data_IF_280397346283
#
_entry.id   IF_280397346283
#
_cell.length_a   1.000
_cell.length_b   1.000
_cell.length_c   1.000
_cell.angle_alpha   90.00
_cell.angle_beta   90.00
_cell.angle_gamma   90.00
#
_symmetry.space_group_name_H-M   'P 1'
#
loop_
_entity.id
_entity.type
_entity.pdbx_description
1 polymer ?
#
# COMPACT_ATOMS: atom_id res chain seq x y z
N UNK A 1 18.11 6.43 14.25
CA UNK A 1 18.27 6.08 15.39
C UNK A 1 17.27 5.10 15.80
N UNK A 2 17.73 4.15 16.79
CA UNK A 2 16.65 2.89 16.98
C UNK A 2 15.60 3.62 17.52
N UNK A 3 14.40 2.90 17.86
CA UNK A 3 13.48 3.87 19.08
C UNK A 3 12.58 2.48 19.47
N UNK A 4 13.00 2.50 21.33
CA UNK A 4 12.28 1.41 21.70
C UNK A 4 11.05 1.61 21.85
N UNK A 5 10.15 1.12 21.17
CA UNK A 5 8.12 1.76 20.95
C UNK A 5 7.88 0.75 22.28
N UNK A 6 8.42 0.16 23.25
CA UNK A 6 7.58 -0.49 24.21
C UNK A 6 8.21 0.50 25.80
N UNK A 7 9.07 1.43 25.22
CA UNK A 7 9.38 2.56 26.59
C UNK A 7 9.14 3.64 26.50
N UNK A 8 9.99 4.33 24.97
CA UNK A 8 9.25 5.86 24.62
C UNK A 8 7.71 6.17 25.34
N UNK A 9 7.83 7.42 25.49
CA UNK A 9 6.58 8.11 25.51
C UNK A 9 5.27 7.57 24.15
N UNK A 10 4.24 7.33 24.42
CA UNK A 10 3.46 6.58 23.56
C UNK A 10 2.87 7.25 22.26
N UNK A 11 2.94 8.26 22.00
CA UNK A 11 1.93 9.41 21.61
C UNK A 11 3.45 9.25 20.77
N UNK A 12 3.89 10.29 21.20
CA UNK A 12 5.19 10.73 20.43
C UNK A 12 5.96 9.66 19.76
N UNK A 13 6.28 8.35 20.46
CA UNK A 13 7.36 7.15 19.73
C UNK A 13 6.46 7.00 18.42
N UNK A 14 4.92 7.04 18.59
CA UNK A 14 4.08 6.63 17.31
C UNK A 14 3.96 7.83 16.14
N UNK A 15 4.05 9.35 16.71
CA UNK A 15 4.19 10.30 15.73
C UNK A 15 5.94 10.04 14.79
N UNK A 16 6.32 10.40 15.89
CA UNK A 16 7.90 10.17 15.26
C UNK A 16 8.54 8.97 14.30
N UNK A 17 7.72 7.74 14.75
CA UNK A 17 7.69 6.79 13.34
C UNK A 17 6.93 6.47 12.52
N UNK A 18 6.16 7.14 12.67
CA UNK A 18 4.65 7.26 11.83
C UNK A 18 5.68 8.50 10.70
N UNK A 19 5.92 9.30 10.60
CA UNK A 19 6.22 10.81 10.22
C UNK A 19 7.25 10.54 8.40
N UNK A 20 8.84 9.18 9.14
CA UNK A 20 9.67 8.72 7.79
C UNK A 20 8.54 8.02 7.01
N UNK A 21 7.72 7.40 7.85
CA UNK A 21 6.91 6.03 6.90
C UNK A 21 6.02 6.99 5.55
N UNK A 22 5.23 7.90 6.29
CA UNK A 22 4.43 9.11 5.55
C UNK A 22 5.20 9.78 4.67
N UNK A 23 6.40 10.48 4.79
CA UNK A 23 7.24 11.22 3.94
C UNK A 23 7.71 10.04 2.79
N UNK A 24 7.81 8.70 2.88
CA UNK A 24 8.47 7.73 1.91
C UNK A 24 7.82 7.34 0.80
N UNK A 25 6.07 7.04 1.16
CA UNK A 25 5.14 7.10 0.28
C UNK A 25 4.92 8.10 -0.50
N UNK A 26 4.38 9.43 0.23
CA UNK A 26 4.88 10.42 -0.32
C UNK A 26 5.72 10.56 -1.68
N UNK A 27 7.11 10.68 -1.19
CA UNK A 27 8.25 11.02 -2.06
C UNK A 27 8.03 9.88 -3.08
N UNK A 28 7.34 8.58 -2.58
CA UNK A 28 7.19 7.44 -4.03
C UNK A 28 6.49 8.16 -4.47
N UNK A 29 5.18 8.89 -4.31
CA UNK A 29 4.16 9.39 -5.33
C UNK A 29 4.72 10.39 -5.81
N UNK A 30 5.48 11.02 -5.87
CA UNK A 30 6.25 12.01 -6.21
C UNK A 30 6.99 11.58 -7.42
N UNK A 31 7.92 10.98 -7.42
CA UNK A 31 8.71 10.37 -8.15
C UNK A 31 7.91 9.13 -9.38
N UNK A 32 6.69 8.57 -9.25
CA UNK A 32 5.86 7.86 -9.83
C UNK A 32 5.16 9.36 -10.24
N UNK A 33 4.62 10.04 -10.32
CA UNK A 33 3.94 11.93 -11.31
C UNK A 33 5.35 11.84 -11.86
N UNK A 34 6.43 12.35 -11.43
CA UNK A 34 7.64 12.80 -12.13
C UNK A 34 7.79 11.95 -13.51
N UNK A 35 8.48 10.69 -13.52
CA UNK A 35 8.44 9.73 -14.15
C UNK A 35 7.14 9.63 -15.22
N UNK A 36 5.94 9.70 -15.18
CA UNK A 36 4.48 9.50 -16.04
C UNK A 36 4.31 11.39 -16.69
N UNK A 37 5.06 12.42 -15.94
CA UNK A 37 5.32 13.55 -16.57
C UNK A 37 6.22 13.47 -18.00
N UNK A 38 7.35 12.66 -17.39
CA UNK A 38 8.60 12.64 -18.15
C UNK A 38 8.34 11.69 -19.41
N UNK A 39 7.36 10.89 -19.41
CA UNK A 39 7.16 9.88 -20.29
C UNK A 39 6.05 10.77 -21.14
N UNK A 40 5.21 11.04 -20.45
CA UNK A 40 4.27 11.56 -21.54
C UNK A 40 4.36 13.26 -21.88
N UNK A 41 5.41 13.83 -21.50
CA UNK A 41 6.51 14.97 -22.44
C UNK A 41 6.56 14.99 -23.30
N UNK A 42 7.70 13.74 -23.07
CA UNK A 42 8.70 13.48 -24.35
C UNK A 42 8.77 12.44 -25.04
N UNK A 43 7.63 11.19 -24.61
CA UNK A 43 7.59 10.10 -25.51
C UNK A 43 6.17 10.42 -26.60
N UNK A 44 5.66 10.88 -25.34
CA UNK A 44 4.01 11.11 -26.47
C UNK A 44 2.77 10.65 -25.47
N UNK A 45 1.57 10.30 -26.17
CA UNK A 45 0.62 9.58 -25.63
C UNK A 45 0.30 8.15 -25.73
N UNK A 46 0.82 7.50 -26.48
CA UNK A 46 0.69 5.98 -26.82
C UNK A 46 1.59 5.43 -25.87
N UNK A 47 3.07 6.57 -25.76
CA UNK A 47 4.02 5.67 -24.46
C UNK A 47 3.62 5.73 -23.13
N UNK A 48 2.23 7.09 -22.81
CA UNK A 48 2.38 7.45 -21.75
C UNK A 48 0.85 6.26 -21.50
N UNK A 49 0.03 6.10 -22.38
CA UNK A 49 -0.88 4.67 -22.45
C UNK A 49 0.03 3.39 -21.98
N UNK A 50 0.62 2.98 -22.22
CA UNK A 50 1.92 2.08 -22.17
C UNK A 50 2.02 1.78 -20.67
N UNK A 51 2.72 2.94 -20.45
CA UNK A 51 2.81 2.62 -18.76
C UNK A 51 1.62 2.92 -18.26
N UNK A 52 0.75 3.24 -18.31
CA UNK A 52 0.02 4.27 -17.41
C UNK A 52 -0.53 2.69 -17.02
N UNK A 53 -1.44 1.62 -18.35
CA UNK A 53 -1.50 0.50 -18.53
C UNK A 53 -0.92 -0.71 -17.75
N UNK A 54 0.48 -0.57 -18.37
CA UNK A 54 1.55 -1.40 -17.20
C UNK A 54 1.61 -0.88 -15.40
N UNK A 55 1.70 0.33 -14.82
CA UNK A 55 1.56 0.63 -13.82
C UNK A 55 0.27 -0.07 -12.72
N UNK A 56 -0.82 -0.07 -13.39
CA UNK A 56 -1.94 -0.79 -12.95
C UNK A 56 -1.86 -2.09 -12.44
N UNK A 57 -1.14 -3.07 -13.68
CA UNK A 57 -0.47 -4.54 -13.35
C UNK A 57 0.42 -4.60 -12.53
N UNK A 58 1.40 -3.69 -12.57
CA UNK A 58 2.48 -3.64 -11.50
C UNK A 58 2.42 -3.54 -10.28
N UNK A 59 1.45 -2.44 -9.97
CA UNK A 59 0.93 -2.14 -8.50
C UNK A 59 0.06 -3.78 -7.86
N UNK A 60 -0.61 -4.23 -9.15
CA UNK A 60 -1.04 -5.64 -8.58
C UNK A 60 -0.26 -6.49 -8.46
N UNK A 61 0.97 -6.77 -8.71
CA UNK A 61 1.79 -7.60 -8.69
C UNK A 61 2.67 -7.11 -6.92
N UNK A 62 2.71 -5.93 -7.21
CA UNK A 62 3.56 -5.24 -5.77
C UNK A 62 3.15 -5.58 -4.51
N UNK A 63 1.76 -5.74 -4.61
CA UNK A 63 0.73 -5.78 -3.71
C UNK A 63 0.69 -6.92 -3.27
N UNK A 64 1.33 -8.28 -3.94
CA UNK A 64 1.05 -9.36 -3.13
C UNK A 64 2.55 -9.10 -2.44
N UNK A 65 3.96 -8.59 -2.45
CA UNK A 65 5.28 -8.78 -2.44
C UNK A 65 4.88 -7.60 -0.71
N UNK A 66 4.62 -6.73 -1.10
CA UNK A 66 4.13 -5.88 0.01
C UNK A 66 3.34 -6.60 1.24
N UNK A 67 2.08 -7.06 0.62
CA UNK A 67 1.24 -7.86 1.78
C UNK A 67 2.00 -9.31 2.40
N UNK A 68 2.84 -9.89 1.42
CA UNK A 68 3.78 -10.61 2.32
C UNK A 68 4.81 -10.44 3.42
N UNK A 69 5.47 -9.25 2.94
CA UNK A 69 6.68 -8.08 4.15
C UNK A 69 6.02 -7.70 5.16
N UNK A 70 4.54 -7.40 5.02
CA UNK A 70 3.78 -6.67 5.87
C UNK A 70 3.40 -7.72 6.60
N UNK A 71 2.94 -8.50 6.44
CA UNK A 71 2.18 -9.87 7.48
C UNK A 71 3.87 -10.78 8.45
N UNK A 72 4.83 -10.58 7.35
CA UNK A 72 5.83 -11.11 8.75
C UNK A 72 6.38 -10.15 9.13
N UNK A 73 6.85 -8.83 8.62
CA UNK A 73 6.90 -7.56 9.72
C UNK A 73 6.00 -7.58 10.87
N UNK A 74 5.05 -7.89 10.42
CA UNK A 74 3.91 -8.32 12.22
C UNK A 74 4.74 -8.83 13.46
N UNK A 75 5.13 -9.83 12.69
CA UNK A 75 5.63 -11.19 13.45
C UNK A 75 6.80 -10.81 13.83
N UNK A 76 7.79 -10.14 12.71
CA UNK A 76 9.03 -9.55 13.43
C UNK A 76 8.85 -8.76 14.54
N UNK A 77 7.88 -7.63 14.55
CA UNK A 77 7.53 -6.52 15.67
C UNK A 77 7.25 -7.37 17.02
N UNK A 78 6.66 -8.69 16.71
CA UNK A 78 5.86 -9.09 18.58
C UNK A 78 7.35 -9.85 18.45
N UNK A 79 8.25 -10.51 17.96
CA UNK A 79 9.30 -11.36 18.29
C UNK A 79 10.34 -10.59 19.02
N UNK A 80 10.30 -9.19 18.37
CA UNK A 80 11.46 -8.49 18.87
C UNK A 80 11.13 -7.67 20.12
N UNK A 81 9.46 -7.54 20.58
CA UNK A 81 9.02 -7.23 21.66
C UNK A 81 8.90 -7.68 22.77
N UNK A 82 9.12 -9.52 22.30
CA UNK A 82 9.20 -10.59 23.52
C UNK A 82 11.01 -10.72 23.77
N UNK A 83 11.29 -9.93 22.68
CA UNK A 83 13.11 -9.72 23.10
C UNK A 83 13.54 -11.63 22.65
N UNK A 84 12.64 -12.34 21.86
CA UNK A 84 13.00 -13.72 21.48
C UNK A 84 13.53 -13.76 20.12
N UNK A 85 15.32 -13.21 20.60
CA UNK A 85 16.58 -13.03 19.16
C UNK A 85 15.93 -14.16 18.33
N UNK A 86 15.70 -15.77 19.13
CA UNK A 86 16.29 -17.35 18.22
C UNK A 86 14.97 -16.83 17.58
N UNK A 87 13.73 -16.46 18.13
CA UNK A 87 12.19 -17.18 17.44
C UNK A 87 12.21 -15.77 16.23
N UNK A 88 13.00 -14.64 16.58
CA UNK A 88 12.91 -13.79 15.26
C UNK A 88 14.11 -14.11 14.15
N UNK A 89 14.93 -14.66 14.47
CA UNK A 89 16.03 -15.05 13.40
C UNK A 89 15.28 -16.22 12.26
N UNK A 90 14.72 -17.67 13.46
CA UNK A 90 13.92 -18.24 12.73
C UNK A 90 12.16 -17.72 11.88
N UNK A 91 12.16 -16.53 12.70
CA UNK A 91 11.31 -16.05 11.52
C UNK A 91 11.41 -15.43 10.28
N UNK A 92 12.63 -14.36 10.68
CA UNK A 92 13.58 -13.99 9.33
C UNK A 92 13.94 -14.79 8.23
N UNK A 93 14.49 -16.11 8.57
CA UNK A 93 14.84 -17.34 7.59
C UNK A 93 13.75 -17.78 7.24
N UNK A 94 12.67 -18.34 7.77
CA UNK A 94 11.15 -18.94 7.48
C UNK A 94 10.48 -18.01 5.85
N UNK A 95 10.52 -16.56 6.55
CA UNK A 95 10.10 -15.88 5.60
C UNK A 95 10.80 -15.48 4.59
N UNK A 96 11.88 -15.04 4.77
CA UNK A 96 13.27 -14.54 3.31
C UNK A 96 13.02 -15.52 2.51
N UNK A 97 13.18 -16.95 2.90
CA UNK A 97 12.98 -18.17 1.79
C UNK A 97 11.24 -18.03 1.33
N UNK A 98 10.19 -17.85 1.91
CA UNK A 98 8.65 -18.22 1.20
C UNK A 98 8.28 -17.18 0.47
N UNK A 99 9.03 -15.52 1.15
CA UNK A 99 8.68 -14.57 0.09
C UNK A 99 9.70 -14.71 -1.47
N UNK A 100 10.51 -15.11 -1.09
CA UNK A 100 11.39 -15.05 -2.03
C UNK A 100 11.22 -15.91 -3.35
N UNK A 101 10.48 -17.78 -2.58
CA UNK A 101 10.21 -18.37 -3.39
C UNK A 101 8.63 -17.86 -4.16
N UNK A 102 8.01 -16.78 -3.49
CA UNK A 102 6.59 -16.00 -4.07
C UNK A 102 7.50 -15.63 -5.70
N UNK A 103 8.44 -14.65 -4.67
CA UNK A 103 8.56 -13.43 -5.93
C UNK A 103 9.32 -14.28 -7.56
N UNK A 104 9.98 -14.96 -6.99
CA UNK A 104 10.70 -16.32 -8.47
C UNK A 104 9.37 -16.76 -8.97
N UNK A 105 7.98 -17.58 -8.59
CA UNK A 105 7.58 -17.41 -9.50
C UNK A 105 6.49 -16.70 -9.64
N UNK A 106 6.23 -15.70 -8.90
CA UNK A 106 5.86 -14.43 -9.42
C UNK A 106 6.68 -13.99 -10.97
N UNK A 107 7.82 -13.77 -10.24
CA UNK A 107 8.37 -12.98 -11.77
C UNK A 107 8.35 -14.07 -12.94
N UNK A 108 9.12 -15.01 -12.71
CA UNK A 108 8.57 -16.29 -13.93
C UNK A 108 7.00 -16.11 -14.84
N UNK A 109 5.96 -16.45 -14.00
CA UNK A 109 4.50 -16.36 -14.23
C UNK A 109 4.63 -15.17 -15.32
N UNK A 110 4.76 -14.39 -14.63
CA UNK A 110 4.80 -12.41 -15.53
C UNK A 110 5.41 -12.01 -16.53
N UNK A 111 6.76 -13.38 -16.95
CA UNK A 111 7.37 -13.35 -18.22
C UNK A 111 6.90 -14.47 -18.93
N UNK A 112 6.06 -15.34 -18.61
CA UNK A 112 5.21 -16.28 -19.42
C UNK A 112 4.62 -16.07 -19.92
N UNK A 113 3.73 -15.33 -18.82
CA UNK A 113 2.23 -14.64 -19.45
C UNK A 113 2.31 -13.48 -20.06
N UNK A 114 3.63 -12.98 -20.19
CA UNK A 114 3.59 -11.05 -20.94
C UNK A 114 3.03 -11.40 -22.26
N UNK A 115 3.26 -12.20 -23.24
CA UNK A 115 2.70 -11.81 -24.66
C UNK A 115 0.93 -12.00 -24.43
N UNK A 116 0.25 -12.97 -23.64
CA UNK A 116 -0.76 -12.96 -23.19
C UNK A 116 -1.72 -12.17 -22.49
N UNK A 117 -0.77 -11.55 -22.14
CA UNK A 117 -1.33 -9.61 -21.32
C UNK A 117 -2.11 -8.70 -22.25
N UNK A 118 -1.74 -8.96 -23.93
CA UNK A 118 -1.92 -8.26 -24.44
C UNK A 118 -3.78 -8.52 -24.74
N UNK A 119 -4.13 -10.19 -24.56
CA UNK A 119 -5.54 -10.26 -25.06
C UNK A 119 -6.58 -9.98 -23.79
N UNK A 120 -5.66 -9.86 -22.02
CA UNK A 120 -6.32 -9.93 -21.12
C UNK A 120 -6.38 -8.70 -20.47
N UNK A 121 -5.58 -7.85 -21.24
CA UNK A 121 -5.90 -6.42 -20.62
C UNK A 121 -6.91 -5.87 -21.87
N UNK A 122 -7.02 -6.23 -22.85
CA UNK A 122 -7.62 -5.76 -24.29
C UNK A 122 -6.68 -4.11 -25.27
N UNK A 123 -5.43 -4.52 -24.43
CA UNK A 123 -4.08 -3.41 -25.18
C UNK A 123 -4.36 -3.20 -26.98
N UNK A 124 -4.72 -2.09 -27.31
CA UNK A 124 -4.69 -1.78 -28.70
C UNK A 124 -3.05 -2.15 -29.33
N UNK A 125 -3.69 -2.44 -30.33
CA UNK A 125 -2.23 -3.10 -31.64
C UNK A 125 -0.99 -1.98 -31.66
N UNK A 126 -1.37 -0.50 -31.38
CA UNK A 126 -0.25 0.28 -31.58
C UNK A 126 -0.06 0.65 -30.14
N UNK A 127 -0.51 0.39 -29.19
CA UNK A 127 0.75 0.66 -27.85
C UNK A 127 0.82 -0.66 -27.37
N UNK A 128 0.88 -2.41 -28.09
CA UNK A 128 1.60 -2.89 -27.41
C UNK A 128 2.91 -3.21 -27.44
N UNK A 129 3.16 -2.46 -28.23
CA UNK A 129 4.94 -2.84 -28.44
C UNK A 129 5.71 -2.26 -27.75
N UNK A 130 5.35 -0.61 -26.97
CA UNK A 130 5.40 0.00 -25.93
C UNK A 130 5.51 -0.65 -24.70
N UNK A 131 4.24 -1.10 -24.73
CA UNK A 131 4.08 -1.61 -23.22
C UNK A 131 4.68 -3.12 -22.71
N UNK A 132 4.99 -4.06 -23.96
CA UNK A 132 5.62 -5.28 -23.98
C UNK A 132 6.99 -4.81 -23.55
N UNK A 133 7.76 -3.99 -24.43
CA UNK A 133 9.26 -3.83 -23.91
C UNK A 133 9.32 -2.88 -22.76
N UNK A 134 8.03 -1.95 -21.64
CA UNK A 134 8.24 -1.24 -20.86
C UNK A 134 7.94 -2.99 -19.46
N UNK A 135 6.84 -3.51 -19.85
CA UNK A 135 7.01 -5.07 -18.95
C UNK A 135 8.43 -5.82 -18.89
N UNK A 136 8.79 -5.94 -19.91
CA UNK A 136 9.79 -6.84 -19.91
C UNK A 136 10.95 -6.40 -19.57
N UNK A 137 11.21 -4.81 -19.17
CA UNK A 137 12.36 -4.89 -18.52
C UNK A 137 11.60 -4.61 -17.28
N UNK A 138 10.54 -4.30 -16.51
CA UNK A 138 9.98 -3.74 -15.73
C UNK A 138 9.83 -4.67 -14.63
N UNK A 139 9.30 -5.88 -15.45
CA UNK A 139 9.79 -7.78 -14.68
C UNK A 139 10.90 -7.96 -13.60
N UNK A 140 12.34 -7.58 -14.54
CA UNK A 140 13.34 -7.69 -14.40
C UNK A 140 13.65 -6.77 -12.29
N UNK A 141 13.16 -5.77 -12.47
CA UNK A 141 12.63 -4.96 -10.71
C UNK A 141 12.11 -5.84 -9.83
N UNK A 142 11.30 -6.71 -10.21
CA UNK A 142 10.40 -7.51 -9.09
C UNK A 142 11.76 -8.19 -8.04
N UNK A 143 12.25 -8.79 -8.13
CA UNK A 143 13.04 -9.15 -7.22
C UNK A 143 13.70 -7.62 -6.34
N UNK A 144 13.93 -6.70 -6.81
CA UNK A 144 14.94 -5.62 -6.32
C UNK A 144 13.05 -5.13 -5.45
N UNK A 145 12.10 -5.22 -5.71
CA UNK A 145 10.77 -4.75 -4.97
C UNK A 145 11.09 -6.01 -3.80
N UNK A 146 10.64 -6.68 -4.04
CA UNK A 146 11.21 -7.75 -2.76
C UNK A 146 12.27 -7.48 -1.94
N UNK A 147 13.30 -7.21 -2.45
CA UNK A 147 14.36 -6.90 -1.24
C UNK A 147 14.42 -5.63 -0.49
N UNK A 148 13.82 -4.79 -1.18
CA UNK A 148 13.77 -3.49 -0.44
C UNK A 148 12.43 -3.58 0.56
N UNK A 149 11.64 -4.33 0.25
CA UNK A 149 9.91 -4.57 1.07
C UNK A 149 10.38 -5.22 2.45
N UNK A 150 11.35 -6.47 1.89
CA UNK A 150 11.31 -7.61 3.00
C UNK A 150 12.38 -7.01 4.21
N UNK A 151 13.98 -5.89 3.63
CA UNK A 151 14.38 -5.25 4.43
C UNK A 151 14.06 -4.10 4.99
N UNK A 152 13.28 -3.25 4.51
CA UNK A 152 12.28 -1.91 5.03
C UNK A 152 11.33 -2.70 6.18
N UNK A 153 10.79 -3.65 5.72
CA UNK A 153 9.52 -4.13 7.26
C UNK A 153 10.11 -4.88 8.21
N UNK A 154 11.67 -5.24 8.06
CA UNK A 154 12.54 -5.47 9.29
C UNK A 154 12.97 -4.52 10.12
N UNK A 155 13.71 -3.57 9.27
CA UNK A 155 13.92 -2.43 10.22
C UNK A 155 12.94 -1.19 10.51
N UNK A 156 11.72 -1.44 9.90
CA UNK A 156 10.37 -1.27 10.78
C UNK A 156 10.20 -1.41 12.34
N UNK A 157 9.50 -3.37 11.73
CA UNK A 157 9.55 -4.12 12.60
C UNK A 157 10.10 -3.69 14.27
N UNK A 158 11.91 -3.46 13.87
CA UNK A 158 12.66 -3.21 14.88
C UNK A 158 12.79 -1.88 15.45
N UNK A 159 11.75 -0.51 15.22
CA UNK A 159 11.17 0.49 15.14
C UNK A 159 12.48 1.54 14.55
N UNK A 160 13.07 1.57 13.43
CA UNK A 160 13.67 2.34 12.24
C UNK A 160 13.07 1.91 11.31
N UNK A 161 12.52 3.29 10.92
CA UNK A 161 11.15 4.38 9.42
C UNK A 161 12.49 4.79 9.12
N UNK A 162 13.69 5.27 9.56
CA UNK A 162 14.71 6.60 9.05
C UNK A 162 15.39 5.84 7.76
N UNK A 163 15.88 4.50 8.15
CA UNK A 163 16.25 4.40 6.93
C UNK A 163 16.14 3.42 5.67
N UNK A 164 14.81 2.97 5.47
CA UNK A 164 13.99 2.91 5.01
C UNK A 164 13.77 4.13 4.08
N UNK A 165 13.26 4.84 4.99
CA UNK A 165 13.23 6.38 3.82
C UNK A 165 14.27 6.75 3.10
N UNK A 166 15.73 6.83 3.23
CA UNK A 166 17.23 7.49 3.13
C UNK A 166 17.21 6.67 1.69
N UNK A 167 17.05 5.22 2.02
CA UNK A 167 16.78 4.42 0.54
C UNK A 167 16.10 4.32 -0.10
N UNK A 168 14.69 4.96 -0.34
CA UNK A 168 13.96 5.60 -1.13
C UNK A 168 14.36 6.86 -1.37
N UNK A 169 14.68 7.34 -0.81
CA UNK A 169 15.19 8.63 -1.23
C UNK A 169 16.53 8.79 -2.20
N UNK A 170 16.96 8.18 -1.79
CA UNK A 170 18.19 7.80 -2.82
C UNK A 170 17.61 7.55 -4.30
N UNK A 171 17.15 6.47 -4.36
CA UNK A 171 16.04 5.54 -5.03
C UNK A 171 15.47 6.61 -5.74
N UNK A 172 14.77 8.00 -5.10
CA UNK A 172 13.53 8.90 -6.26
C UNK A 172 14.52 9.31 -6.99
N UNK A 173 15.72 10.03 -6.46
CA UNK A 173 16.38 10.98 -6.90
C UNK A 173 17.23 10.39 -8.20
N UNK A 174 17.84 9.20 -7.85
CA UNK A 174 18.44 8.74 -8.92
C UNK A 174 17.48 7.82 -9.84
N UNK A 175 16.21 7.73 -9.91
CA UNK A 175 15.11 7.24 -10.82
C UNK A 175 15.04 8.13 -11.78
N UNK A 176 14.82 9.81 -11.54
CA UNK A 176 14.45 10.88 -12.60
C UNK A 176 15.40 11.55 -12.61
N UNK A 177 16.69 11.51 -12.26
CA UNK A 177 18.02 11.54 -13.17
C UNK A 177 18.31 10.91 -14.07
N UNK A 178 18.01 9.29 -13.67
CA UNK A 178 18.22 8.43 -15.32
C UNK A 178 17.29 8.78 -16.08
N UNK A 179 16.00 8.80 -15.77
CA UNK A 179 14.55 9.05 -16.46
C UNK A 179 14.94 10.06 -17.53
N UNK A 180 15.28 11.12 -17.17
CA UNK A 180 16.34 12.17 -17.67
C UNK A 180 16.91 11.77 -18.94
N UNK A 181 18.27 10.94 -18.11
CA UNK A 181 19.21 11.05 -19.34
C UNK A 181 19.47 9.73 -19.94
N UNK A 182 18.11 8.54 -19.57
CA UNK A 182 17.92 7.81 -20.78
C UNK A 182 16.81 7.82 -21.19
N UNK A 183 15.77 8.62 -21.01
CA UNK A 183 14.84 9.17 -22.19
C UNK A 183 15.04 10.63 -22.83
N UNK A 184 15.59 10.96 -22.68
CA UNK A 184 15.90 12.32 -23.21
C UNK A 184 17.72 12.90 -23.91
N UNK A 185 18.56 12.12 -22.76
CA UNK A 185 19.91 12.00 -23.42
C UNK A 185 20.42 11.31 -24.11
N UNK A 186 19.79 9.96 -23.93
CA UNK A 186 20.05 8.75 -25.06
C UNK A 186 18.68 8.30 -26.19
N UNK A 187 17.67 9.14 -26.34
CA UNK A 187 16.39 8.51 -26.66
C UNK A 187 16.20 7.41 -26.51
N UNK A 188 16.15 6.40 -25.47
CA UNK A 188 15.67 4.61 -25.19
C UNK A 188 14.45 4.74 -25.48
N UNK A 189 13.63 5.90 -25.79
CA UNK A 189 12.03 5.77 -25.63
C UNK A 189 11.59 5.64 -24.40
N UNK A 190 10.65 4.06 -24.36
CA UNK A 190 9.58 3.58 -23.19
C UNK A 190 10.76 2.67 -22.14
N UNK A 191 11.66 1.72 -22.94
CA UNK A 191 12.64 0.52 -22.61
C UNK A 191 13.56 1.82 -21.73
N UNK A 192 14.18 2.97 -21.69
CA UNK A 192 14.98 4.12 -21.13
C UNK A 192 14.25 4.34 -19.67
N UNK A 193 12.59 4.64 -19.29
CA UNK A 193 12.35 4.87 -18.53
C UNK A 193 11.73 3.25 -17.23
N UNK A 194 11.67 2.61 -18.04
CA UNK A 194 11.12 1.06 -17.39
C UNK A 194 13.02 0.93 -16.62
N UNK A 195 14.09 0.72 -17.03
CA UNK A 195 15.83 0.78 -17.22
C UNK A 195 15.65 1.90 -15.87
N UNK A 196 15.73 2.78 -16.39
CA UNK A 196 15.57 3.75 -14.78
C UNK A 196 14.83 3.68 -13.46
N UNK A 197 13.87 2.56 -13.24
CA UNK A 197 13.18 2.57 -12.67
C UNK A 197 13.77 1.19 -11.69
N UNK A 198 14.22 0.58 -12.60
CA UNK A 198 14.73 -1.05 -13.00
C UNK A 198 16.01 -0.96 -11.38
N UNK A 199 17.11 0.06 -12.15
CA UNK A 199 17.93 0.49 -11.68
C UNK A 199 18.34 0.92 -10.41
N UNK A 200 16.96 1.96 -10.28
CA UNK A 200 16.78 2.50 -8.95
C UNK A 200 16.47 1.81 -8.11
N UNK A 201 15.19 0.90 -8.24
CA UNK A 201 14.80 -0.15 -7.46
C UNK A 201 15.84 -1.36 -6.39
N UNK A 202 16.77 -1.32 -7.75
CA UNK A 202 17.90 -2.40 -7.52
C UNK A 202 19.25 -1.34 -6.45
N UNK A 203 19.08 -0.50 -6.65
CA UNK A 203 20.37 0.43 -5.55
C UNK A 203 19.64 0.22 -4.50
N UNK A 204 18.38 0.78 -4.06
CA UNK A 204 17.70 0.83 -3.27
C UNK A 204 17.23 -0.39 -2.07
N UNK A 205 17.29 -1.71 -3.41
CA UNK A 205 16.74 -2.82 -2.69
C UNK A 205 18.14 -3.76 -2.27
N UNK A 206 19.06 -3.71 -3.15
CA UNK A 206 20.19 -4.06 -2.81
C UNK A 206 21.08 -3.01 -1.77
N UNK A 207 20.85 -1.89 -1.38
CA UNK A 207 21.80 -1.32 -0.85
C UNK A 207 21.27 -1.47 0.89
N UNK A 208 19.72 -1.06 0.56
CA UNK A 208 19.64 -1.79 1.86
C UNK A 208 19.47 -3.30 2.22
N UNK A 209 20.05 -4.19 1.82
CA UNK A 209 20.29 -5.52 1.97
C UNK A 209 21.60 -5.90 2.45
N UNK A 210 21.76 -4.81 1.98
CA UNK A 210 23.80 -4.96 2.47
C UNK A 210 23.91 -4.13 3.79
N UNK A 211 23.31 -2.80 3.43
CA UNK A 211 23.46 -2.36 4.96
C UNK A 211 22.72 -3.16 6.20
N UNK A 212 21.93 -3.52 5.70
CA UNK A 212 21.19 -4.54 7.19
C UNK A 212 21.60 -5.93 7.50
N UNK A 213 22.42 -6.32 6.15
CA UNK A 213 22.94 -7.74 7.07
C UNK A 213 24.57 -6.94 7.26
N UNK A 214 25.22 -6.02 7.08
CA UNK A 214 26.15 -5.37 7.78
C UNK A 214 26.24 -5.02 9.01
N UNK A 215 25.03 -4.24 9.29
CA UNK A 215 24.96 -3.68 10.81
C UNK A 215 23.87 -4.64 11.73
N UNK A 216 22.95 -5.59 11.29
CA UNK A 216 22.25 -6.40 12.46
C UNK A 216 22.42 -8.14 12.02
N UNK A 217 23.11 -8.37 13.32
CA UNK A 217 23.92 -9.58 13.35
C UNK A 217 22.80 -10.67 13.03
N UNK A 218 21.68 -10.61 13.52
CA UNK A 218 20.43 -11.16 13.44
C UNK A 218 20.01 -11.81 11.82
N UNK A 219 20.09 -10.64 11.47
CA UNK A 219 20.03 -11.05 9.93
C UNK A 219 20.61 -11.96 8.73
N UNK A 220 21.91 -11.92 9.19
CA UNK A 220 22.58 -12.93 8.83
C UNK A 220 22.19 -14.87 9.06
N UNK A 221 21.47 -14.73 9.87
CA UNK A 221 20.65 -16.24 10.44
C UNK A 221 20.02 -16.42 8.80
N UNK A 222 19.92 -15.91 8.55
CA UNK A 222 18.99 -15.77 7.26
C UNK A 222 19.94 -17.18 6.23
N UNK A 223 21.27 -17.13 6.33
CA UNK A 223 21.98 -18.10 5.61
C UNK A 223 21.76 -19.48 6.25
N UNK A 224 21.71 -19.39 7.74
CA UNK A 224 21.17 -20.64 8.59
C UNK A 224 19.99 -21.70 8.25
N UNK A 225 20.47 -22.33 6.95
CA UNK A 225 19.30 -23.35 6.70
C UNK A 225 18.59 -24.01 8.23
N UNK A 226 19.05 -24.06 9.13
CA UNK A 226 19.53 -24.60 10.57
C UNK A 226 17.65 -23.87 11.23
N UNK A 227 17.67 -22.69 10.68
CA UNK A 227 16.90 -21.94 11.37
C UNK A 227 15.16 -22.31 10.84
N UNK A 228 15.12 -23.31 9.99
CA UNK A 228 14.11 -23.66 9.03
C UNK A 228 13.38 -24.26 10.02
N UNK A 229 12.15 -24.01 11.05
CA UNK A 229 11.21 -24.79 11.38
C UNK A 229 10.07 -25.20 10.88
N UNK A 230 9.12 -26.46 10.96
CA UNK A 230 8.08 -26.45 10.23
C UNK A 230 6.99 -25.77 11.32
N UNK A 231 7.08 -25.57 12.60
CA UNK A 231 6.29 -24.85 12.41
C UNK A 231 6.04 -23.06 12.76
N UNK A 232 7.60 -22.65 12.73
CA UNK A 232 7.85 -21.05 12.22
C UNK A 232 7.18 -21.09 10.48
N UNK A 233 7.55 -22.01 9.88
CA UNK A 233 7.45 -21.95 8.51
C UNK A 233 5.36 -21.64 8.46
N UNK A 234 4.67 -22.43 8.69
CA UNK A 234 3.11 -22.26 9.21
C UNK A 234 3.00 -21.18 9.61
N UNK A 235 3.36 -20.80 10.66
CA UNK A 235 3.41 -19.28 11.40
C UNK A 235 3.08 -17.96 10.15
N UNK A 236 4.52 -18.32 9.46
CA UNK A 236 4.75 -17.00 8.38
C UNK A 236 3.82 -17.35 7.52
N UNK A 237 4.05 -18.35 7.18
CA UNK A 237 2.94 -18.41 5.48
C UNK A 237 1.43 -18.40 6.20
N UNK A 238 0.71 -18.25 7.38
CA UNK A 238 -0.27 -18.48 7.40
C UNK A 238 -0.79 -16.50 7.46
N UNK A 239 0.06 -16.06 8.57
CA UNK A 239 0.36 -14.97 8.70
C UNK A 239 0.07 -13.62 7.35
N UNK A 240 1.50 -14.23 6.66
CA UNK A 240 1.80 -13.63 5.28
C UNK A 240 0.88 -13.54 4.74
N UNK A 241 0.47 -14.65 3.74
CA UNK A 241 -0.60 -14.83 3.41
C UNK A 241 -1.96 -14.38 3.39
N UNK A 242 -2.43 -14.16 4.80
CA UNK A 242 -3.33 -13.43 4.84
C UNK A 242 -3.41 -12.00 4.97
N UNK A 243 -2.34 -11.34 5.33
CA UNK A 243 -2.01 -10.07 5.01
C UNK A 243 -2.20 -9.55 3.68
N UNK A 244 -1.56 -10.54 2.38
CA UNK A 244 -1.45 -10.69 1.27
C UNK A 244 -3.10 -10.54 0.49
N UNK A 245 -3.83 -11.48 0.90
CA UNK A 245 -5.07 -11.70 0.67
C UNK A 245 -5.67 -10.75 0.75
N UNK A 246 -5.33 -9.91 2.25
CA UNK A 246 -6.03 -8.99 2.61
C UNK A 246 -6.02 -7.37 1.48
N UNK A 247 -4.69 -7.35 0.67
CA UNK A 247 -4.20 -6.30 0.11
C UNK A 247 -4.70 -6.29 -0.83
N UNK A 248 -4.69 -7.70 -1.46
CA UNK A 248 -5.04 -8.41 -2.69
C UNK A 248 -6.50 -7.83 -3.24
N UNK A 249 -7.56 -8.31 -1.85
CA UNK A 249 -8.61 -8.33 -2.24
C UNK A 249 -8.84 -6.49 -2.25
N UNK A 250 -8.21 -5.49 -1.76
CA UNK A 250 -8.60 -4.01 -1.24
C UNK A 250 -8.16 -3.73 -2.95
N UNK A 251 -7.20 -3.92 -3.42
CA UNK A 251 -6.80 -3.50 -4.87
C UNK A 251 -7.92 -3.90 -5.92
N UNK A 252 -8.20 -5.59 -5.81
CA UNK A 252 -9.64 -5.78 -6.69
C UNK A 252 -10.64 -5.33 -6.68
N UNK A 253 -11.11 -5.13 -5.67
CA UNK A 253 -12.29 -3.97 -5.29
C UNK A 253 -12.32 -2.53 -5.62
N UNK A 254 -11.48 -1.91 -5.58
CA UNK A 254 -11.17 -1.15 -6.32
C UNK A 254 -11.52 -1.05 -8.12
N UNK A 255 -10.79 -2.08 -8.50
CA UNK A 255 -11.10 -2.62 -10.04
C UNK A 255 -12.55 -2.40 -10.19
N UNK A 256 -13.05 -3.43 -9.10
CA UNK A 256 -14.86 -3.97 -10.08
C UNK A 256 -15.69 -2.70 -9.79
N UNK A 257 -15.28 -2.06 -9.12
CA UNK A 257 -15.98 -0.48 -8.74
C UNK A 257 -15.52 0.47 -9.96
N UNK A 258 -14.35 0.68 -10.19
CA UNK A 258 -14.03 1.20 -11.31
C UNK A 258 -14.74 0.75 -12.94
N UNK A 259 -14.71 -0.63 -13.22
CA UNK A 259 -15.65 -1.02 -13.97
C UNK A 259 -17.14 -0.60 -14.07
N UNK A 260 -17.97 -0.51 -13.17
CA UNK A 260 -19.54 0.09 -13.20
C UNK A 260 -19.10 1.50 -13.00
N UNK A 261 -18.05 2.21 -12.72
CA UNK A 261 -18.06 4.00 -12.87
C UNK A 261 -17.93 4.00 -14.32
N UNK A 262 -16.74 3.13 -15.17
CA UNK A 262 -16.66 3.26 -16.58
C UNK A 262 -18.26 3.60 -17.55
N UNK A 263 -19.39 2.54 -17.14
CA UNK A 263 -20.28 2.00 -17.94
C UNK A 263 -21.46 3.50 -17.88
N UNK A 264 -21.26 4.49 -16.70
CA UNK A 264 -21.75 5.30 -16.67
C UNK A 264 -21.20 6.98 -17.14
N UNK A 265 -20.47 6.39 -18.46
CA UNK A 265 -20.21 7.72 -19.73
C UNK A 265 -18.62 7.88 -19.34
N UNK A 266 -17.59 9.12 -20.27
CA UNK A 266 -16.66 9.67 -20.25
C UNK A 266 -17.01 10.43 -18.75
N UNK A 267 -17.87 11.42 -19.03
CA UNK A 267 -17.73 12.83 -17.73
C UNK A 267 -17.76 11.98 -16.53
N UNK A 268 -18.39 10.85 -16.17
CA UNK A 268 -18.51 10.18 -14.73
C UNK A 268 -16.86 9.25 -14.77
N UNK A 269 -16.30 9.16 -15.84
CA UNK A 269 -14.93 8.10 -15.53
C UNK A 269 -14.08 9.32 -15.16
N UNK A 270 -13.97 10.39 -16.23
CA UNK A 270 -12.68 11.53 -15.86
C UNK A 270 -12.39 11.98 -14.39
N UNK A 271 -14.13 12.05 -14.09
CA UNK A 271 -14.14 12.89 -12.73
C UNK A 271 -13.47 11.99 -11.73
N UNK A 272 -14.02 10.44 -11.47
CA UNK A 272 -13.92 9.52 -10.68
C UNK A 272 -11.90 9.39 -11.00
N UNK A 273 -11.55 9.29 -12.17
CA UNK A 273 -10.06 9.02 -11.97
C UNK A 273 -9.63 10.33 -11.69
N UNK A 274 -9.84 11.37 -11.66
CA UNK A 274 -9.85 12.56 -10.57
C UNK A 274 -9.44 12.45 -9.55
N UNK A 275 -10.53 12.43 -9.56
CA UNK A 275 -10.82 12.42 -7.69
C UNK A 275 -10.49 11.65 -6.62
N UNK A 276 -10.23 9.90 -7.42
CA UNK A 276 -9.80 8.54 -6.75
C UNK A 276 -7.99 9.53 -6.39
N UNK A 277 -7.38 10.47 -7.08
CA UNK A 277 -5.82 10.40 -7.23
C UNK A 277 -6.11 11.41 -5.65
N UNK A 278 -6.83 12.55 -5.72
CA UNK A 278 -6.94 13.20 -4.92
C UNK A 278 -7.44 12.79 -3.20
N UNK A 279 -8.13 11.77 -3.80
CA UNK A 279 -8.57 10.76 -2.19
C UNK A 279 -7.13 10.10 -1.75
N UNK A 280 -6.68 9.38 -2.93
CA UNK A 280 -5.28 8.42 -2.35
C UNK A 280 -4.63 9.71 -1.91
N UNK A 281 -3.89 10.87 -1.99
CA UNK A 281 -3.18 11.88 -0.98
C UNK A 281 -3.91 11.80 -0.07
N UNK A 282 -5.24 12.44 -0.04
CA UNK A 282 -5.75 12.68 1.32
C UNK A 282 -5.78 11.66 2.69
N UNK A 283 -5.84 10.24 2.46
CA UNK A 283 -6.02 8.86 3.17
C UNK A 283 -4.73 8.41 3.71
N UNK A 284 -4.06 8.56 1.98
CA UNK A 284 -2.36 7.93 2.52
C UNK A 284 -1.58 8.05 3.94
N UNK A 285 -1.83 9.34 4.49
CA UNK A 285 -0.82 9.73 5.95
C UNK A 285 -1.49 8.59 7.02
N UNK A 286 -2.74 8.91 6.92
CA UNK A 286 -3.81 8.23 7.92
C UNK A 286 -3.52 6.32 7.65
N UNK A 287 -3.30 5.64 6.58
CA UNK A 287 -3.01 4.61 6.41
C UNK A 287 -1.71 4.19 6.81
N UNK A 288 -0.92 4.86 6.35
CA UNK A 288 0.78 4.71 7.04
C UNK A 288 0.80 4.35 8.40
N UNK A 289 0.07 5.69 9.00
CA UNK A 289 -0.15 5.90 10.49
C UNK A 289 -0.63 4.30 11.38
N UNK A 290 -1.88 3.72 9.98
CA UNK A 290 -1.97 2.78 10.83
C UNK A 290 -0.96 1.40 10.73
N UNK A 291 0.06 1.68 9.56
CA UNK A 291 0.70 1.05 9.73
C UNK A 291 1.75 0.89 10.71
N UNK A 292 2.14 1.92 11.06
CA UNK A 292 2.56 2.27 12.45
C UNK A 292 2.09 1.83 13.61
N UNK A 293 1.19 2.52 13.61
CA UNK A 293 0.22 1.82 14.65
C UNK A 293 0.23 0.49 14.85
N UNK A 294 0.26 -0.39 13.77
CA UNK A 294 0.19 -1.63 13.84
C UNK A 294 1.69 -2.19 14.21
N UNK A 295 2.32 -1.78 14.17
CA UNK A 295 4.15 -1.75 15.17
C UNK A 295 3.83 -1.59 15.90
N UNK A 296 3.57 -0.70 16.37
CA UNK A 296 3.65 -0.21 17.74
C UNK A 296 2.88 -0.85 19.01
N UNK A 297 1.78 -1.14 18.25
CA UNK A 297 1.01 -2.79 18.81
C UNK A 297 1.57 -4.03 19.17
N UNK A 298 2.09 -4.18 17.65
CA UNK A 298 2.56 -5.50 17.79
C UNK A 298 4.01 -5.63 18.58
N UNK A 299 4.86 -4.96 18.78
CA UNK A 299 5.75 -5.07 19.88
C UNK A 299 5.39 -4.72 21.21
N UNK A 300 4.44 -4.22 21.63
CA UNK A 300 3.76 -4.03 23.08
C UNK A 300 3.08 -5.01 22.96
N UNK A 301 2.39 -5.59 22.19
CA UNK A 301 1.62 -7.14 22.58
C UNK A 301 2.65 -8.43 22.71
N UNK A 302 4.23 -8.45 21.99
CA UNK A 302 5.42 -9.62 22.44
C UNK A 302 5.80 -9.22 23.52
N UNK A 303 5.81 -7.88 23.73
CA UNK A 303 6.26 -7.24 25.66
C UNK A 303 5.40 -7.61 26.50
N UNK A 304 4.03 -8.27 25.99
CA UNK A 304 2.94 -8.18 27.19
C UNK A 304 2.67 -6.99 27.76
N UNK A 305 2.86 -5.87 27.39
CA UNK A 305 2.79 -4.15 27.78
C UNK A 305 1.13 -3.73 27.39
N UNK A 306 -0.31 -4.86 28.17
CA UNK A 306 -1.31 -4.34 28.30
C UNK A 306 -1.96 -2.71 28.29
N UNK A 307 -0.87 -2.36 29.23
CA UNK A 307 -1.48 -0.98 29.40
C UNK A 307 -1.09 0.08 28.28
N UNK A 308 0.11 -0.24 28.16
CA UNK A 308 0.68 0.46 26.83
C UNK A 308 -0.14 0.45 25.59
N UNK A 309 -0.74 -0.59 25.25
CA UNK A 309 -1.59 -1.31 24.17
C UNK A 309 -2.97 -0.43 24.25
N UNK A 310 -3.19 -0.12 25.42
CA UNK A 310 -4.18 0.71 25.92
C UNK A 310 -4.40 2.00 25.58
N UNK A 311 -3.14 2.25 25.80
CA UNK A 311 -2.81 3.64 25.66
C UNK A 311 -2.58 4.07 23.89
N UNK A 312 -1.76 3.30 23.47
CA UNK A 312 -1.43 3.69 22.12
C UNK A 312 -2.43 3.63 21.06
N UNK A 313 -3.57 2.42 21.74
CA UNK A 313 -4.94 2.58 21.38
C UNK A 313 -6.07 3.56 21.09
N UNK A 314 -6.12 4.71 22.16
CA UNK A 314 -6.71 5.50 22.82
C UNK A 314 -6.06 6.98 22.01
N UNK A 315 -4.64 7.27 21.87
CA UNK A 315 -3.75 7.85 21.35
C UNK A 315 -4.37 7.57 19.84
N UNK A 316 -3.71 6.65 19.32
CA UNK A 316 -4.02 6.29 17.91
C UNK A 316 -5.46 6.87 17.44
N UNK A 317 -6.42 6.36 17.85
CA UNK A 317 -7.94 6.77 17.56
C UNK A 317 -7.73 8.63 17.25
N UNK A 318 -7.29 9.13 18.89
CA UNK A 318 -7.40 10.47 18.86
C UNK A 318 -6.52 10.92 17.76
N UNK A 319 -5.53 10.93 17.19
CA UNK A 319 -4.62 11.11 16.17
C UNK A 319 -5.47 11.13 15.00
N UNK A 320 -5.52 9.81 14.69
CA UNK A 320 -5.95 9.48 13.31
C UNK A 320 -7.75 10.21 13.60
N UNK A 321 -8.18 10.17 14.37
CA UNK A 321 -9.46 11.00 13.77
C UNK A 321 -9.44 12.60 13.52
N UNK A 322 -8.30 13.28 14.43
CA UNK A 322 -8.28 14.33 14.53
C UNK A 322 -7.22 15.15 13.18
N UNK A 323 -7.01 14.36 12.63
CA UNK A 323 -6.37 14.04 11.38
C UNK A 323 -7.20 13.78 10.23
N UNK A 324 -8.23 13.27 10.06
CA UNK A 324 -9.47 12.79 9.43
C UNK A 324 -10.65 14.07 9.59
N UNK A 325 -10.57 14.60 10.47
CA UNK A 325 -11.25 15.74 10.37
C UNK A 325 -11.40 16.84 9.56
N UNK A 326 -9.78 17.01 9.77
CA UNK A 326 -9.37 18.55 8.87
C UNK A 326 -9.09 17.81 7.83
N UNK A 327 -8.96 16.72 7.11
CA UNK A 327 -8.47 16.70 5.80
C UNK A 327 -9.85 16.18 5.43
N UNK A 328 -11.09 16.05 5.76
CA UNK A 328 -12.31 16.10 5.47
C UNK A 328 -12.79 17.29 5.37
N UNK A 329 -12.30 18.34 6.37
CA UNK A 329 -12.78 19.67 6.15
C UNK A 329 -11.93 20.45 4.34
N UNK A 330 -10.51 20.13 5.02
CA UNK A 330 -10.31 20.74 3.97
C UNK A 330 -10.39 20.54 2.06
N UNK A 331 -10.87 18.83 2.02
CA UNK A 331 -11.28 18.42 0.61
C UNK A 331 -12.58 19.18 0.49
N UNK A 332 -13.98 19.01 1.31
CA UNK A 332 -14.77 18.99 1.35
C UNK A 332 -15.00 20.42 1.05
N UNK A 333 -14.22 21.44 1.60
CA UNK A 333 -13.80 23.09 1.53
C UNK A 333 -13.22 23.28 -0.04
N UNK A 334 -12.52 22.67 -0.43
CA UNK A 334 -11.88 22.51 -1.58
C UNK A 334 -12.05 22.24 -2.63
N UNK A 335 -13.17 21.28 -2.61
CA UNK A 335 -12.77 20.17 -3.58
C UNK A 335 -12.96 20.73 -5.20
N UNK A 336 -13.48 21.86 -5.40
CA UNK A 336 -13.79 22.39 -6.64
C UNK A 336 -12.10 22.88 -7.04
N UNK A 337 -11.14 23.93 -6.15
CA UNK A 337 -10.04 23.59 -6.80
C UNK A 337 -8.88 22.33 -6.87
N UNK A 338 -9.29 21.39 -5.90
CA UNK A 338 -8.44 19.86 -5.75
C UNK A 338 -9.13 19.83 -7.52
N UNK A 339 -10.15 19.95 -7.74
CA UNK A 339 -10.40 18.94 -9.34
C UNK A 339 -10.29 19.89 -10.04
N UNK A 340 -9.88 21.05 -10.17
CA UNK A 340 -9.45 22.02 -11.19
C UNK A 340 -7.81 21.83 -11.34
N UNK A 341 -7.02 21.03 -10.48
CA UNK A 341 -5.57 20.80 -10.93
C UNK A 341 -5.00 19.55 -12.02
N UNK A 342 -6.55 18.84 -11.85
CA UNK A 342 -6.35 17.42 -12.60
C UNK A 342 -7.59 17.43 -13.96
N UNK A 343 -8.54 18.51 -13.66
CA UNK A 343 -9.48 18.56 -14.92
C UNK A 343 -9.32 20.31 -15.68
N UNK A 344 -9.60 20.44 -16.68
CA UNK A 344 -9.83 21.75 -17.32
C UNK A 344 -10.57 22.55 -16.91
N UNK A 345 -10.38 23.86 -16.76
CA UNK A 345 -11.51 24.34 -15.84
C UNK A 345 -12.68 24.72 -16.97
N UNK A 346 -12.64 24.53 -18.21
CA UNK A 346 -14.14 24.35 -19.33
C UNK A 346 -15.20 22.92 -19.02
N UNK A 347 -13.92 22.44 -18.55
CA UNK A 347 -14.86 21.18 -18.49
C UNK A 347 -15.70 20.70 -17.08
N UNK A 348 -16.85 21.94 -16.54
CA UNK A 348 -17.49 22.10 -15.73
C UNK A 348 -18.22 20.71 -15.85
N UNK A 349 -19.06 20.13 -15.88
CA UNK A 349 -19.65 18.61 -15.64
C UNK A 349 -18.50 17.69 -14.65
N UNK A 350 -17.83 17.41 -15.74
CA UNK A 350 -16.68 16.59 -14.97
C UNK A 350 -16.39 16.81 -13.59
N UNK A 351 -16.41 18.40 -13.34
CA UNK A 351 -15.92 19.16 -12.17
C UNK A 351 -16.58 18.99 -11.48
N UNK A 352 -18.08 19.34 -11.17
CA UNK A 352 -18.82 19.14 -10.54
C UNK A 352 -19.64 17.86 -9.91
N UNK A 353 -19.03 16.74 -10.90
CA UNK A 353 -19.68 15.78 -10.75
C UNK A 353 -18.29 14.86 -9.77
N UNK A 354 -16.81 14.97 -9.99
CA UNK A 354 -15.90 14.86 -8.89
C UNK A 354 -15.94 15.48 -7.66
N UNK A 355 -16.44 16.95 -7.44
CA UNK A 355 -16.97 17.46 -6.58
C UNK A 355 -18.19 16.70 -5.39
N UNK A 356 -19.12 16.46 -6.03
CA UNK A 356 -19.94 15.31 -5.78
C UNK A 356 -19.23 14.16 -4.89
N UNK A 357 -18.78 13.79 -5.13
CA UNK A 357 -18.30 12.60 -4.96
C UNK A 357 -16.87 13.14 -3.72
N UNK A 358 -16.01 13.81 -4.20
CA UNK A 358 -15.43 14.35 -2.98
C UNK A 358 -15.43 14.62 -1.68
N UNK A 359 -17.14 15.36 -1.88
CA UNK A 359 -18.16 15.90 -0.73
C UNK A 359 -18.36 14.63 0.03
N UNK A 360 -19.14 13.93 -0.66
CA UNK A 360 -19.76 12.34 -0.39
C UNK A 360 -18.65 11.29 0.36
N UNK A 361 -17.54 11.06 -0.05
CA UNK A 361 -16.33 10.64 0.42
C UNK A 361 -15.45 11.21 1.42
N UNK A 362 -15.11 11.89 1.27
CA UNK A 362 -14.27 13.03 2.14
C UNK A 362 -14.59 13.48 3.59
N UNK A 363 -16.08 13.49 3.23
CA UNK A 363 -16.67 13.56 4.63
C UNK A 363 -16.79 12.35 5.39
N UNK A 364 -16.68 11.21 5.12
CA UNK A 364 -16.20 10.21 6.05
C UNK A 364 -15.01 9.80 6.23
N UNK A 365 -14.26 10.50 6.29
CA UNK A 365 -12.18 10.22 6.33
C UNK A 365 -12.45 9.27 7.37
N UNK A 366 -13.36 9.78 8.88
CA UNK A 366 -13.06 9.23 9.94
C UNK A 366 -13.44 7.41 9.66
N UNK A 367 -14.08 7.26 8.68
CA UNK A 367 -14.96 5.84 8.36
C UNK A 367 -13.22 5.13 8.05
N UNK A 368 -12.61 5.20 6.93
CA UNK A 368 -11.38 4.75 6.65
C UNK A 368 -10.15 4.85 7.26
N UNK A 369 -10.14 5.98 8.31
CA UNK A 369 -9.29 6.14 9.41
C UNK A 369 -9.38 4.75 10.34
N UNK A 370 -10.62 4.65 10.67
CA UNK A 370 -10.94 3.55 12.12
C UNK A 370 -10.50 2.52 11.24
N UNK A 371 -10.74 2.34 10.15
CA UNK A 371 -10.59 0.98 9.19
C UNK A 371 -9.06 0.30 9.49
N UNK A 372 -8.43 1.27 8.81
CA UNK A 372 -6.60 1.12 8.83
C UNK A 372 -6.43 1.16 9.92
N UNK A 373 -6.80 1.58 11.62
CA UNK A 373 -6.80 1.13 12.75
C UNK A 373 -6.87 0.03 13.10
N UNK A 374 -8.27 -0.42 12.75
CA UNK A 374 -8.53 -1.88 12.71
C UNK A 374 -7.85 -2.81 12.50
N UNK A 375 -7.44 -2.75 11.54
CA UNK A 375 -6.70 -3.68 10.21
C UNK A 375 -4.93 -3.51 10.84
N UNK A 376 -4.35 -2.61 11.60
CA UNK A 376 -3.26 -2.59 12.16
C UNK A 376 -3.17 -3.01 13.34
N UNK A 377 -4.67 -3.33 14.26
CA UNK A 377 -4.75 -3.35 15.63
C UNK A 377 -4.80 -4.94 15.30
N UNK A 378 -6.27 -5.76 14.49
CA UNK A 378 -5.95 -7.40 14.49
C UNK A 378 -4.82 -7.98 13.69
N UNK A 379 -4.14 -7.38 13.18
CA UNK A 379 -2.68 -7.69 12.54
C UNK A 379 -1.68 -7.99 13.75
N UNK A 380 -1.90 -6.70 14.41
CA UNK A 380 -1.02 -6.27 15.28
C UNK A 380 -1.22 -7.69 16.68
N UNK A 381 -2.18 -7.78 17.04
CA UNK A 381 -2.91 -8.92 18.15
C UNK A 381 -2.49 -10.61 17.74
N UNK A 382 -2.30 -10.52 16.39
CA UNK A 382 -2.06 -12.13 16.14
C UNK A 382 -3.20 -12.61 15.69
N UNK A 383 -4.38 -11.86 14.77
CA UNK A 383 -5.76 -12.20 14.05
C UNK A 383 -5.89 -11.46 12.62
N UNK A 384 -4.47 -11.74 11.86
CA UNK A 384 -4.43 -11.28 10.42
C UNK A 384 -5.74 -11.57 9.75
N UNK A 385 -6.48 -12.72 9.92
CA UNK A 385 -8.10 -13.04 9.64
C UNK A 385 -9.24 -12.20 10.04
N UNK A 386 -9.02 -11.86 11.02
CA UNK A 386 -10.24 -10.60 10.79
C UNK A 386 -9.71 -9.27 10.21
N UNK A 387 -8.80 -9.05 9.88
CA UNK A 387 -8.08 -8.06 8.80
C UNK A 387 -8.96 -7.99 7.45
N UNK A 388 -8.36 -9.83 6.78
CA UNK A 388 -9.59 -10.04 5.91
C UNK A 388 -10.87 -9.98 5.84
N UNK A 389 -11.27 -10.60 7.01
CA UNK A 389 -12.99 -10.14 7.07
C UNK A 389 -13.63 -8.78 7.12
N UNK A 390 -12.69 -7.88 7.88
CA UNK A 390 -13.25 -6.40 7.67
C UNK A 390 -13.08 -6.24 6.04
N UNK A 391 -11.74 -6.64 5.31
CA UNK A 391 -11.73 -6.16 3.63
C UNK A 391 -13.18 -6.60 3.43
N UNK A 392 -13.38 -7.89 3.34
CA UNK A 392 -14.58 -8.69 2.53
C UNK A 392 -15.49 -7.82 2.80
N UNK A 393 -15.79 -7.16 4.19
CA UNK A 393 -17.21 -7.18 4.69
C UNK A 393 -17.31 -5.32 3.75
N UNK A 394 -16.00 -4.81 3.89
CA UNK A 394 -16.06 -3.27 3.45
C UNK A 394 -15.90 -3.21 2.03
N UNK A 395 -15.24 -3.77 1.13
CA UNK A 395 -15.10 -4.16 -0.17
C UNK A 395 -16.55 -4.68 -1.29
N UNK A 396 -17.09 -6.23 -0.26
CA UNK A 396 -18.22 -6.84 -0.59
C UNK A 396 -19.26 -5.74 -0.44
N UNK A 397 -19.83 -5.69 0.57
CA UNK A 397 -20.40 -4.16 0.99
C UNK A 397 -21.03 -3.44 -0.37
N UNK A 398 -19.33 -2.60 -0.60
CA UNK A 398 -19.59 -1.47 -1.41
C UNK A 398 -19.70 -2.06 -2.95
N UNK A 399 -18.61 -3.10 -3.49
CA UNK A 399 -19.28 -3.36 -4.61
C UNK A 399 -21.07 -4.02 -4.78
N UNK A 400 -21.22 -4.58 -4.02
CA UNK A 400 -22.94 -4.73 -3.89
C UNK A 400 -23.81 -3.81 -3.71
N UNK A 401 -23.31 -2.46 -2.69
CA UNK A 401 -24.65 -1.76 -3.39
C UNK A 401 -24.07 -0.99 -4.23
N UNK A 402 -22.85 -0.61 -4.66
CA UNK A 402 -22.49 -0.16 -5.82
C UNK A 402 -23.39 -0.26 -6.98
N UNK A 403 -23.63 -1.80 -7.15
CA UNK A 403 -24.30 -2.15 -8.27
C UNK A 403 -25.98 -2.07 -7.96
N UNK A 404 -26.29 -2.16 -6.81
CA UNK A 404 -27.38 -2.41 -6.55
C UNK A 404 -28.22 -0.80 -6.88
N UNK A 405 -27.77 0.03 -5.72
CA UNK A 405 -28.06 1.46 -5.85
C UNK A 405 -27.88 2.29 -6.91
N UNK A 406 -27.06 1.85 -7.81
CA UNK A 406 -27.46 2.28 -9.46
C UNK A 406 -27.70 2.25 -9.99
N UNK A 407 -28.48 0.76 -10.09
CA UNK A 407 -29.41 0.25 -10.87
C UNK A 407 -30.30 1.14 -10.49
N UNK A 408 -31.26 1.63 -9.63
CA UNK A 408 -32.06 2.44 -9.44
C UNK A 408 -32.00 3.75 -9.94
N UNK A 409 -32.91 4.29 -11.55
CA UNK A 409 -32.70 5.41 -12.16
C UNK A 409 -32.77 6.49 -11.20
N UNK A 410 -33.81 6.86 -10.26
CA UNK A 410 -33.55 8.01 -9.22
C UNK A 410 -32.21 8.12 -8.30
N UNK A 411 -31.25 7.62 -8.30
CA UNK A 411 -30.17 7.59 -7.31
C UNK A 411 -28.97 6.91 -8.36
N UNK A 412 -29.12 6.30 -9.36
CA UNK A 412 -27.55 6.21 -10.20
C UNK A 412 -26.59 6.32 -9.72
N UNK A 413 -25.62 7.63 -10.21
CA UNK A 413 -24.24 6.78 -9.82
C UNK A 413 -23.82 7.61 -8.24
N UNK A 414 -24.69 8.37 -7.67
CA UNK A 414 -24.47 8.96 -6.65
C UNK A 414 -24.63 7.73 -5.48
N UNK A 415 -25.11 6.48 -5.73
CA UNK A 415 -25.98 5.15 -5.38
C UNK A 415 -23.70 4.73 -5.00
N UNK A 416 -23.29 4.75 -5.97
CA UNK A 416 -21.89 4.40 -6.19
C UNK A 416 -20.86 4.84 -4.95
N UNK A 417 -21.18 6.20 -5.17
CA UNK A 417 -20.39 7.32 -3.87
C UNK A 417 -21.08 6.46 -2.85
N UNK A 418 -21.69 6.55 -2.53
CA UNK A 418 -22.56 6.05 -1.31
C UNK A 418 -22.26 4.97 -1.05
N UNK A 419 -21.72 4.26 -1.89
CA UNK A 419 -21.51 2.68 -1.86
C UNK A 419 -20.20 2.11 -0.18
N UNK A 420 -19.51 3.83 -0.69
CA UNK A 420 -18.02 3.45 -0.18
C UNK A 420 -18.08 4.05 1.39
N UNK A 421 -18.52 5.18 1.67
CA UNK A 421 -18.86 5.09 2.76
C UNK A 421 -19.53 3.73 4.30
N UNK A 422 -20.56 3.54 3.67
CA UNK A 422 -21.49 2.69 3.84
C UNK A 422 -20.34 1.47 4.06
N UNK A 423 -19.56 1.14 3.31
CA UNK A 423 -19.25 -0.20 3.34
C UNK A 423 -17.78 0.21 4.29
N UNK A 424 -17.31 1.33 4.62
CA UNK A 424 -16.66 1.48 6.03
C UNK A 424 -17.30 1.25 6.99
N UNK A 425 -18.39 1.98 7.27
CA UNK A 425 -19.13 2.18 8.42
C UNK A 425 -19.37 0.62 8.79
N UNK A 426 -19.93 -0.43 8.01
CA UNK A 426 -19.91 -1.67 8.23
C UNK A 426 -19.01 -2.68 8.54
N UNK A 427 -17.77 -2.38 7.81
CA UNK A 427 -16.46 -2.87 8.53
C UNK A 427 -16.34 -2.52 9.83
N UNK A 428 -16.60 -1.16 10.07
CA UNK A 428 -15.48 -0.69 11.44
C UNK A 428 -16.71 -0.96 12.57
N UNK A 429 -18.30 -1.07 12.49
CA UNK A 429 -19.00 -2.03 13.01
C UNK A 429 -18.93 -3.35 13.36
N UNK A 430 -18.52 -3.80 12.43
CA UNK A 430 -17.86 -5.62 12.53
C UNK A 430 -17.05 -5.53 13.48
N UNK A 431 -15.63 -4.83 13.23
CA UNK A 431 -14.83 -4.56 13.91
C UNK A 431 -14.80 -4.38 15.14
N UNK A 432 -15.31 -3.47 15.62
CA UNK A 432 -15.40 -3.08 17.05
C UNK A 432 -16.22 -3.71 17.83
N UNK A 433 -17.59 -4.26 16.98
CA UNK A 433 -17.87 -5.36 17.82
C UNK A 433 -17.39 -6.49 18.31
N UNK A 434 -16.09 -7.42 17.30
CA UNK A 434 -15.27 -8.14 17.76
C UNK A 434 -14.39 -8.08 18.58
N UNK A 435 -14.03 -6.92 18.68
CA UNK A 435 -13.30 -5.99 19.42
C UNK A 435 -13.91 -6.57 21.21
N UNK A 436 -14.92 -5.74 21.62
CA UNK A 436 -15.77 -5.50 22.26
C UNK A 436 -15.85 -6.71 22.94
N UNK A 437 -16.27 -7.80 21.93
CA UNK A 437 -16.71 -9.43 22.56
C UNK A 437 -15.44 -10.00 22.81
N UNK A 438 -14.37 -9.47 22.44
CA UNK A 438 -13.32 -10.60 22.74
C UNK A 438 -11.85 -10.26 23.03
N UNK A 439 -12.22 -8.86 24.14
CA UNK A 439 -11.32 -7.81 24.31
C UNK A 439 -10.62 -8.31 25.35
N UNK A 440 -11.20 -9.45 26.28
CA UNK A 440 -10.36 -9.81 27.43
C UNK A 440 -9.28 -11.01 27.06
N UNK A 441 -9.36 -11.52 25.98
CA UNK A 441 -8.90 -12.63 24.90
C UNK A 441 -7.60 -12.12 24.21
N UNK A 442 -7.84 -10.81 23.46
CA UNK A 442 -6.98 -10.04 22.65
C UNK A 442 -5.58 -9.18 23.60
N UNK A 443 -6.25 -9.19 24.79
CA UNK A 443 -5.41 -8.06 25.70
C UNK A 443 -4.83 -9.24 27.07
N UNK A 444 -5.32 -10.51 26.80
CA UNK A 444 -4.68 -11.51 28.04
C UNK A 444 -3.45 -11.52 27.00
#
# INVERSE_FOLDING_TARGET
>A
MKRDLTRDPVTKSMLLFAIPMILGDLLQQCYNIADTLIVGQFLGRDALAAVGSAFTLMTFLTSIILGLCMGSGALFSMRFGQRDEKALCENLCASFFFIALVTVFLNILSFACLDGLRTFLRVPAEVWSDMREYLFVIFMGIPAVFLYNYFASFLRAIGNSVIPLGFLAVSAVLNIALDLWFVIGLNRGVAGAAEATVIAQYVSGLGIAVFTLARFPQVRSIWKLRCLRRGRIQEIVSFSTLTCVQQSVMNLGILMVQGLVNSFGPIVMAAFAAAVKIDAFAYMPVQDFGNAFSTFIAQNYGAKESERIRAGLKSAVCISMAFCVVISALVFVFARPLMAIFVDAGETEVILEGVRYLRIEGAFYCGIGCLFLLYGLYRALGRPGMSVVLTVVSLGTRVALAYLLSAIPAIGVIGIWWSVPIGWALADLTGLFYYKARKKELLA
#
